data_IF_111854508648
#
_entry.id   IF_111854508648
#
_cell.length_a   1.000
_cell.length_b   1.000
_cell.length_c   1.000
_cell.angle_alpha   90.00
_cell.angle_beta   90.00
_cell.angle_gamma   90.00
#
_symmetry.space_group_name_H-M   'P 1'
#
loop_
_entity.id
_entity.type
_entity.pdbx_description
1 polymer ?
#
# COMPACT_ATOMS: atom_id res chain seq x y z
N UNK A 1 6.43 16.68 -16.23
CA UNK A 1 5.43 16.67 -16.89
C UNK A 1 4.08 16.34 -16.35
N UNK A 2 2.80 16.79 -16.92
CA UNK A 2 1.95 16.60 -16.47
C UNK A 2 1.17 15.66 -16.07
N UNK A 3 1.95 14.57 -16.37
CA UNK A 3 1.42 13.44 -15.52
C UNK A 3 2.09 12.87 -13.92
N UNK A 4 3.14 13.25 -14.39
CA UNK A 4 3.83 13.70 -12.86
C UNK A 4 3.60 14.55 -12.00
N UNK A 5 3.14 15.50 -12.20
CA UNK A 5 2.20 16.64 -11.28
C UNK A 5 1.05 16.00 -11.01
N UNK A 6 -0.08 15.01 -11.58
CA UNK A 6 -0.97 14.85 -11.41
C UNK A 6 -0.51 13.69 -10.16
N UNK A 7 -0.12 12.46 -10.67
CA UNK A 7 0.70 11.48 -9.95
C UNK A 7 1.48 12.09 -7.97
N UNK A 8 1.87 13.05 -8.13
CA UNK A 8 2.74 13.86 -6.97
C UNK A 8 0.95 14.21 -6.14
N UNK A 9 -0.20 14.30 -6.40
CA UNK A 9 -1.30 14.58 -6.19
C UNK A 9 -2.41 13.71 -6.08
N UNK A 10 -1.73 12.28 -5.57
CA UNK A 10 -2.59 10.80 -5.26
C UNK A 10 -3.28 10.75 -6.62
N UNK A 11 -3.41 11.16 -8.13
CA UNK A 11 -4.49 11.17 -9.22
C UNK A 11 -3.26 9.92 -9.75
N UNK A 12 -4.56 8.54 -9.57
CA UNK A 12 -3.60 7.61 -11.17
C UNK A 12 -4.52 8.20 -12.58
N UNK A 13 -3.51 8.05 -13.11
CA UNK A 13 -3.57 8.50 -14.14
C UNK A 13 -3.90 7.38 -15.61
N UNK A 14 -4.80 7.27 -16.23
CA UNK A 14 -5.21 6.62 -17.15
C UNK A 14 -5.27 7.62 -18.78
N UNK A 15 -4.77 7.25 -19.60
CA UNK A 15 -4.48 7.43 -21.03
C UNK A 15 -5.87 7.03 -22.17
N UNK A 16 -6.28 7.21 -22.86
CA UNK A 16 -7.22 7.13 -23.27
C UNK A 16 -6.84 6.92 -24.98
N UNK A 17 -6.69 6.34 -25.87
CA UNK A 17 -6.56 6.21 -27.27
C UNK A 17 -6.85 5.42 -28.08
N UNK A 18 -6.94 6.34 -29.59
CA UNK A 18 -7.74 5.18 -30.32
C UNK A 18 -6.98 4.70 -31.39
N UNK A 19 -7.03 3.81 -32.24
CA UNK A 19 -6.67 3.34 -33.44
C UNK A 19 -7.88 3.33 -34.44
N UNK A 20 -7.17 3.64 -36.05
CA UNK A 20 -7.48 3.24 -36.83
C UNK A 20 -7.80 1.95 -37.56
N UNK A 21 -7.25 0.90 -37.14
CA UNK A 21 -6.92 -0.47 -37.10
C UNK A 21 -7.42 -0.99 -36.25
N UNK A 22 -8.05 -2.21 -36.57
CA UNK A 22 -8.31 -3.36 -35.30
C UNK A 22 -7.10 -3.58 -34.55
N UNK A 23 -7.22 -3.14 -33.42
CA UNK A 23 -6.04 -3.79 -32.10
C UNK A 23 -5.95 -5.65 -31.90
N UNK A 24 -4.54 -5.95 -32.76
CA UNK A 24 -4.30 -7.31 -32.43
C UNK A 24 -4.26 -7.54 -30.60
N UNK A 25 -3.86 -8.60 -29.93
CA UNK A 25 -3.46 -9.13 -28.60
C UNK A 25 -2.09 -8.82 -28.59
N UNK A 26 -1.20 -8.00 -29.56
CA UNK A 26 0.49 -7.83 -29.75
C UNK A 26 0.46 -6.53 -28.83
N UNK A 27 1.52 -6.59 -28.07
CA UNK A 27 2.33 -5.56 -27.76
C UNK A 27 2.46 -4.46 -28.22
N UNK A 28 3.00 -4.42 -30.04
CA UNK A 28 2.76 -3.30 -30.69
C UNK A 28 1.93 -2.72 -31.30
N UNK A 29 2.23 -1.12 -29.73
CA UNK A 29 0.81 -0.41 -30.22
C UNK A 29 1.57 0.76 -31.24
N UNK A 30 1.80 0.65 -32.52
CA UNK A 30 1.76 1.46 -33.54
C UNK A 30 0.81 2.55 -33.84
N UNK A 31 1.02 3.63 -33.73
CA UNK A 31 0.04 4.27 -34.67
C UNK A 31 -0.96 5.15 -33.72
N UNK A 32 -0.79 4.59 -32.28
CA UNK A 32 -2.38 5.52 -31.52
C UNK A 32 -2.31 7.05 -31.27
N UNK A 33 -3.66 7.25 -31.47
CA UNK A 33 -3.90 8.44 -31.24
C UNK A 33 -4.57 9.16 -29.89
N UNK A 34 -3.68 9.85 -29.26
CA UNK A 34 -4.40 10.29 -28.09
C UNK A 34 -5.43 11.33 -27.76
N UNK A 35 -6.19 10.33 -27.52
CA UNK A 35 -7.89 11.13 -27.59
C UNK A 35 -7.72 11.89 -26.14
N UNK A 36 -7.56 11.53 -25.05
CA UNK A 36 -7.10 11.90 -23.77
C UNK A 36 -6.94 11.52 -22.59
N UNK A 37 -6.72 12.13 -21.13
CA UNK A 37 -5.69 11.33 -20.02
C UNK A 37 -7.31 11.78 -19.03
N UNK A 38 -7.79 10.78 -18.08
CA UNK A 38 -8.30 10.97 -17.05
C UNK A 38 -7.43 10.46 -15.91
N UNK A 39 -8.20 11.51 -15.21
CA UNK A 39 -7.37 11.16 -13.57
C UNK A 39 -8.24 10.57 -12.72
N UNK A 40 -8.09 9.51 -11.75
CA UNK A 40 -8.93 9.36 -10.76
C UNK A 40 -8.02 9.32 -9.36
N UNK A 41 -8.95 9.60 -8.48
CA UNK A 41 -8.64 9.92 -7.36
C UNK A 41 -9.52 9.38 -6.10
N UNK A 42 -8.56 8.50 -5.16
CA UNK A 42 -9.35 8.15 -4.05
C UNK A 42 -9.30 9.26 -3.07
N UNK A 43 -10.19 9.42 -2.48
CA UNK A 43 -9.67 11.00 -1.31
C UNK A 43 -9.36 10.05 0.22
N UNK A 44 -9.01 10.19 0.96
CA UNK A 44 -8.60 9.27 2.27
C UNK A 44 -9.48 10.17 2.95
N UNK A 45 -10.22 8.65 3.72
CA UNK A 45 -11.18 9.12 4.35
C UNK A 45 -10.83 10.15 6.09
N UNK A 46 -11.37 10.92 6.58
CA UNK A 46 -10.76 11.81 7.34
C UNK A 46 -10.75 10.81 8.76
N UNK A 47 -11.49 10.13 8.80
CA UNK A 47 -11.49 8.92 10.20
C UNK A 47 -10.11 8.19 10.28
N UNK A 48 -9.18 8.12 9.01
CA UNK A 48 -8.41 7.24 9.15
C UNK A 48 -6.89 8.21 9.10
N UNK A 49 -7.00 9.57 8.97
CA UNK A 49 -5.97 10.17 9.84
C UNK A 49 -6.07 10.50 11.23
N UNK A 50 -7.19 10.69 11.64
CA UNK A 50 -7.40 10.61 13.11
C UNK A 50 -7.05 9.09 13.67
N UNK A 51 -7.57 7.80 13.18
CA UNK A 51 -6.85 6.61 13.57
C UNK A 51 -5.86 6.69 13.69
N UNK A 52 -4.69 6.97 12.38
CA UNK A 52 -3.03 6.86 12.20
C UNK A 52 -2.67 7.73 13.01
N UNK A 53 -3.09 9.45 13.45
CA UNK A 53 -3.05 9.97 14.66
C UNK A 53 -2.61 8.94 16.29
N UNK A 54 -3.94 8.74 16.42
CA UNK A 54 -4.44 7.64 17.49
C UNK A 54 -3.06 7.13 18.08
N UNK A 55 -3.27 5.56 16.37
CA UNK A 55 -1.97 4.56 16.50
C UNK A 55 -0.74 5.02 17.51
N UNK A 56 -0.20 6.07 16.33
CA UNK A 56 1.02 7.01 16.56
C UNK A 56 1.62 7.44 17.69
N UNK A 57 0.28 8.19 18.96
CA UNK A 57 0.34 8.44 19.79
C UNK A 57 0.39 7.66 20.62
N UNK A 58 -0.29 6.29 20.59
CA UNK A 58 -0.20 4.96 21.68
C UNK A 58 1.35 4.36 21.19
N UNK A 59 1.91 5.37 20.73
CA UNK A 59 3.67 4.35 19.98
C UNK A 59 3.57 2.86 19.32
N UNK A 60 2.23 2.83 18.75
CA UNK A 60 2.09 1.96 17.57
C UNK A 60 2.79 2.32 16.30
N UNK A 61 3.69 2.07 15.18
CA UNK A 61 3.97 2.43 14.04
C UNK A 61 3.29 1.72 12.85
N UNK A 62 2.80 2.75 11.99
CA UNK A 62 1.89 2.43 11.19
C UNK A 62 2.23 2.35 10.09
N UNK A 63 2.42 1.31 9.31
CA UNK A 63 3.70 1.08 7.94
C UNK A 63 2.18 0.79 6.88
N UNK A 64 2.19 1.67 5.51
CA UNK A 64 1.49 1.23 4.45
C UNK A 64 2.03 0.45 3.46
N UNK A 65 1.65 -0.64 3.48
CA UNK A 65 2.19 -1.26 2.10
C UNK A 65 0.47 -1.44 0.91
N UNK A 66 1.32 -1.04 -0.13
CA UNK A 66 0.38 -0.71 -1.39
C UNK A 66 0.95 -1.31 -2.82
N UNK A 67 0.31 -1.38 -3.80
CA UNK A 67 0.78 -1.64 -5.02
C UNK A 67 0.68 -0.94 -5.88
N UNK A 68 0.66 0.14 -5.38
CA UNK A 68 0.38 1.96 -6.06
C UNK A 68 1.99 2.07 -6.15
N UNK A 69 2.19 2.93 -7.26
CA UNK A 69 3.52 3.56 -7.69
C UNK A 69 4.16 4.52 -6.85
N UNK A 70 5.22 4.77 -6.24
CA UNK A 70 5.64 5.39 -4.96
C UNK A 70 5.65 7.08 -5.23
N UNK A 71 4.94 7.49 -6.13
CA UNK A 71 4.96 8.76 -6.02
C UNK A 71 3.29 9.10 -5.49
N UNK A 72 2.76 8.17 -5.60
CA UNK A 72 0.89 8.14 -5.27
C UNK A 72 1.06 7.69 -3.83
N UNK A 73 2.00 6.62 -3.40
CA UNK A 73 2.50 6.16 -2.58
C UNK A 73 2.32 7.58 -1.14
N UNK A 74 3.30 7.82 -1.68
CA UNK A 74 4.40 9.30 -0.83
C UNK A 74 3.10 10.19 -0.35
N UNK A 75 2.64 11.08 -1.79
CA UNK A 75 1.19 11.36 -1.71
C UNK A 75 0.14 11.48 -0.56
N UNK A 76 -0.14 10.05 -0.64
CA UNK A 76 -0.90 9.91 0.32
C UNK A 76 -0.51 9.37 1.50
N UNK A 77 0.12 9.00 1.47
CA UNK A 77 1.10 8.81 3.01
C UNK A 77 1.65 10.15 3.56
N UNK A 78 1.92 11.10 2.99
CA UNK A 78 2.07 12.63 3.63
C UNK A 78 1.02 12.95 4.16
N UNK A 79 -0.78 13.02 3.01
CA UNK A 79 -1.96 13.50 3.11
C UNK A 79 -2.24 12.73 4.88
N UNK A 80 -2.29 11.24 5.02
CA UNK A 80 -2.52 10.43 6.23
C UNK A 80 -1.53 10.58 7.46
N UNK A 81 -0.65 11.77 7.14
CA UNK A 81 0.29 11.48 8.66
C UNK A 81 1.24 10.26 8.68
N UNK A 82 1.64 9.91 7.80
CA UNK A 82 2.48 8.88 7.96
C UNK A 82 3.71 9.13 8.05
N UNK A 83 4.09 9.84 6.91
CA UNK A 83 5.48 10.88 6.22
C UNK A 83 5.76 12.13 7.37
N UNK A 84 6.46 12.29 8.20
CA UNK A 84 6.61 13.76 8.90
C UNK A 84 7.94 13.99 8.88
N UNK A 85 9.05 13.42 8.93
CA UNK A 85 10.26 14.17 8.63
C UNK A 85 11.13 13.42 7.70
N UNK A 86 12.61 13.53 7.73
CA UNK A 86 13.14 13.35 6.94
C UNK A 86 14.11 11.60 6.94
N UNK A 87 13.51 11.40 8.28
CA UNK A 87 14.28 10.14 8.09
C UNK A 87 12.98 8.90 7.86
N UNK A 88 12.05 9.04 7.27
CA UNK A 88 10.95 8.51 6.94
C UNK A 88 11.62 7.72 6.22
N UNK A 89 11.28 6.29 5.82
CA UNK A 89 11.79 5.42 4.82
C UNK A 89 10.52 5.14 3.89
N UNK A 90 10.75 5.27 2.49
CA UNK A 90 9.83 4.52 1.40
C UNK A 90 10.42 3.75 0.70
N UNK A 91 10.63 2.63 0.32
CA UNK A 91 10.72 1.37 -0.08
C UNK A 91 10.04 1.22 -1.39
N UNK A 92 10.16 0.82 -2.25
CA UNK A 92 9.28 0.18 -3.29
C UNK A 92 10.11 -1.77 -3.33
N UNK A 93 9.19 -2.36 -3.58
CA UNK A 93 9.16 -3.86 -3.60
C UNK A 93 10.53 -4.01 -4.35
N UNK A 94 11.03 -3.20 -4.91
CA UNK A 94 12.17 -4.00 -6.01
C UNK A 94 13.55 -3.19 -4.84
N UNK A 95 13.68 -2.36 -4.38
CA UNK A 95 14.43 -1.23 -3.47
C UNK A 95 14.84 -2.90 -2.11
N UNK A 96 12.89 -3.04 -1.81
CA UNK A 96 13.09 -3.92 -0.27
C UNK A 96 13.72 -5.35 -0.67
N UNK A 97 13.91 -6.04 -2.00
CA UNK A 97 14.60 -7.29 -2.07
C UNK A 97 16.22 -7.13 -2.41
N UNK A 98 16.44 -6.06 -2.65
CA UNK A 98 17.46 -5.72 -2.93
C UNK A 98 18.82 -5.83 -0.97
N UNK A 99 17.66 -5.69 -0.19
CA UNK A 99 18.11 -5.63 1.08
C UNK A 99 18.15 -7.32 1.98
N UNK A 100 18.92 -6.98 2.40
CA UNK A 100 19.33 -8.36 3.63
C UNK A 100 18.10 -8.05 4.65
N UNK A 101 18.09 -9.19 5.58
CA UNK A 101 17.01 -9.44 6.27
C UNK A 101 17.80 -8.44 7.49
N UNK A 102 19.16 -8.54 7.72
CA UNK A 102 19.88 -7.69 8.44
C UNK A 102 19.64 -6.29 8.36
N UNK A 103 19.81 -5.62 7.35
CA UNK A 103 19.20 -4.26 6.66
C UNK A 103 18.03 -4.03 6.78
N UNK A 104 17.26 -4.61 6.85
CA UNK A 104 15.84 -4.44 6.61
C UNK A 104 15.06 -4.25 8.15
N UNK A 105 16.01 -4.86 9.23
CA UNK A 105 15.80 -5.10 10.75
C UNK A 105 16.32 -3.83 11.49
N UNK A 106 17.25 -3.32 10.93
CA UNK A 106 18.06 -1.59 11.38
C UNK A 106 17.35 -0.82 10.82
N UNK A 107 16.15 -0.94 9.22
CA UNK A 107 15.72 0.65 8.32
C UNK A 107 14.07 0.26 9.23
N UNK A 108 13.92 -1.22 9.47
CA UNK A 108 11.92 -0.67 9.90
C UNK A 108 11.55 0.09 10.69
N UNK A 109 12.54 0.43 12.08
CA UNK A 109 11.76 1.42 12.82
C UNK A 109 11.49 2.63 11.97
N UNK A 110 11.90 3.46 10.86
CA UNK A 110 11.69 4.26 10.21
C UNK A 110 10.90 3.96 8.66
N UNK A 111 10.27 2.65 8.55
CA UNK A 111 9.74 2.54 7.67
C UNK A 111 8.23 2.73 6.97
N UNK A 112 7.85 3.69 6.58
CA UNK A 112 6.39 4.35 6.79
C UNK A 112 5.56 3.60 5.46
N UNK A 113 6.04 3.42 4.27
CA UNK A 113 5.28 3.06 3.23
C UNK A 113 6.47 2.08 2.55
N UNK A 114 5.96 0.81 1.63
CA UNK A 114 5.90 0.03 0.78
C UNK A 114 5.50 0.09 -0.09
N UNK A 115 5.88 0.71 -1.55
CA UNK A 115 5.34 0.78 -2.76
C UNK A 115 5.59 -0.38 -3.57
N UNK A 116 4.85 -0.32 -4.81
CA UNK A 116 4.70 -1.20 -5.72
C UNK A 116 4.85 -2.69 -5.09
N UNK A 117 4.31 -3.32 -3.78
CA UNK A 117 4.46 -4.29 -2.82
C UNK A 117 3.85 -5.86 -3.75
N UNK A 118 4.26 -6.61 -3.28
CA UNK A 118 4.14 -8.23 -3.68
C UNK A 118 3.67 -8.69 -2.17
N UNK A 119 2.76 -9.71 -2.56
CA UNK A 119 2.25 -10.55 -1.10
C UNK A 119 3.28 -10.83 -0.74
N UNK A 120 4.00 -11.51 -0.96
CA UNK A 120 5.80 -11.90 -0.60
C UNK A 120 5.84 -10.88 0.31
N UNK A 121 5.90 -9.73 -0.16
CA UNK A 121 6.69 -8.53 0.73
C UNK A 121 6.17 -8.10 2.08
N UNK A 122 4.61 -8.30 1.91
CA UNK A 122 3.93 -8.31 3.10
C UNK A 122 4.18 -9.27 4.25
N UNK A 123 4.46 -10.40 3.75
CA UNK A 123 4.99 -11.73 4.58
C UNK A 123 6.36 -11.82 5.32
N UNK A 124 7.09 -10.89 4.12
CA UNK A 124 8.07 -10.84 4.89
C UNK A 124 8.42 -9.94 6.19
N UNK A 125 8.01 -8.64 5.43
CA UNK A 125 7.69 -7.41 6.14
C UNK A 125 6.94 -8.07 8.04
N UNK A 126 6.00 -9.21 8.08
CA UNK A 126 5.43 -9.21 8.97
C UNK A 126 6.40 -10.01 9.95
N UNK A 127 7.35 -11.34 9.25
CA UNK A 127 8.15 -11.95 9.86
C UNK A 127 9.87 -11.27 10.54
N UNK A 128 10.06 -10.21 9.69
CA UNK A 128 10.88 -9.62 10.10
C UNK A 128 10.88 -8.42 11.15
N UNK A 129 9.38 -8.08 11.43
CA UNK A 129 9.06 -7.38 12.52
C UNK A 129 9.09 -8.75 13.94
N UNK A 130 8.39 -9.90 13.97
CA UNK A 130 8.70 -10.17 15.08
C UNK A 130 9.49 -11.19 15.28
N UNK A 131 10.99 -10.90 14.29
CA UNK A 131 12.03 -11.24 14.71
C UNK A 131 12.69 -10.38 15.39
N UNK A 132 12.37 -9.33 15.43
CA UNK A 132 12.61 -8.22 16.61
C UNK A 132 11.68 -8.43 17.80
N UNK A 133 10.94 -9.08 18.36
CA UNK A 133 10.45 -8.87 19.63
C UNK A 133 8.92 -8.17 18.92
N UNK A 134 8.68 -8.11 18.39
CA UNK A 134 7.84 -6.65 17.99
C UNK A 134 6.12 -7.83 17.46
N UNK A 135 4.98 -6.90 18.27
CA UNK A 135 4.08 -7.42 18.11
C UNK A 135 3.30 -6.78 16.37
N UNK A 136 2.73 -7.59 15.73
CA UNK A 136 2.38 -7.46 14.47
C UNK A 136 1.00 -7.30 14.07
N UNK A 137 0.16 -6.15 14.32
CA UNK A 137 -1.06 -6.78 13.25
C UNK A 137 -0.92 -6.12 12.07
N UNK A 138 -1.64 -6.82 11.23
CA UNK A 138 -1.78 -7.11 9.84
C UNK A 138 -3.33 -6.78 9.29
N UNK A 139 -3.57 -5.52 8.71
CA UNK A 139 -4.92 -5.15 7.89
C UNK A 139 -4.38 -5.46 6.86
N UNK A 140 -5.97 -6.34 5.89
CA UNK A 140 -5.66 -6.80 4.56
C UNK A 140 -7.08 -6.84 4.02
N UNK A 141 -7.92 -6.94 2.59
CA UNK A 141 -8.77 -7.37 2.29
C UNK A 141 -9.14 -8.58 0.78
N UNK A 142 -7.77 -8.30 0.80
CA UNK A 142 -7.64 -9.21 -0.43
C UNK A 142 -7.16 -10.51 -0.55
N UNK A 143 -7.62 -11.72 -1.39
CA UNK A 143 -6.53 -12.51 -1.22
C UNK A 143 -4.95 -12.79 -1.13
N UNK A 144 -4.53 -11.54 -1.88
CA UNK A 144 -3.06 -11.37 -1.90
C UNK A 144 -2.89 -10.89 0.01
N UNK A 145 -3.55 -10.64 0.52
CA UNK A 145 -3.27 -10.23 2.05
C UNK A 145 -3.50 -11.62 2.80
N UNK A 146 -4.05 -12.59 2.39
CA UNK A 146 -4.13 -14.01 3.74
C UNK A 146 -3.04 -14.15 4.15
N UNK A 147 -2.08 -14.63 3.41
CA UNK A 147 -0.45 -15.10 4.14
C UNK A 147 -0.27 -14.28 5.16
N UNK A 148 -0.31 -12.90 4.93
CA UNK A 148 0.29 -12.45 5.51
C UNK A 148 -0.77 -11.29 7.29
N UNK A 149 -1.84 -11.47 6.89
CA UNK A 149 -3.01 -11.93 7.53
C UNK A 149 -2.75 -13.26 8.65
N UNK A 150 -2.61 -14.23 8.31
CA UNK A 150 -2.38 -15.64 9.11
C UNK A 150 -1.17 -15.60 9.58
N UNK A 151 -0.03 -14.75 9.07
CA UNK A 151 1.50 -14.86 9.68
C UNK A 151 1.23 -13.89 10.90
N UNK A 152 0.51 -12.59 10.90
CA UNK A 152 1.03 -11.49 12.10
C UNK A 152 0.52 -12.53 13.39
N UNK A 153 0.88 -11.20 14.45
CA UNK A 153 0.31 -11.61 15.97
C UNK A 153 -1.49 -11.87 16.26
N UNK A 154 -1.98 -10.42 14.98
CA UNK A 154 -3.30 -10.54 15.05
C UNK A 154 -3.61 -9.82 13.57
N UNK A 155 -4.39 -10.86 12.48
CA UNK A 155 -4.91 -10.42 11.57
C UNK A 155 -6.20 -9.84 11.14
N UNK A 156 -6.86 -8.56 11.03
CA UNK A 156 -7.76 -7.73 10.83
C UNK A 156 -7.96 -7.94 9.30
N UNK A 157 -8.84 -8.38 9.04
CA UNK A 157 -9.30 -8.82 7.80
C UNK A 157 -10.50 -7.75 7.22
N UNK A 158 -11.31 -6.82 6.44
CA UNK A 158 -11.86 -5.72 6.08
C UNK A 158 -13.27 -6.45 5.99
N UNK A 159 -14.55 -5.73 6.33
CA UNK A 159 -15.88 -6.43 6.49
C UNK A 159 -16.36 -7.05 4.85
N UNK A 160 -16.25 -6.15 3.97
CA UNK A 160 -16.18 -5.95 2.39
C UNK A 160 -15.00 -6.65 1.53
N UNK A 161 -13.90 -7.74 2.55
CA UNK A 161 -13.35 -7.94 1.60
C UNK A 161 -13.35 -9.42 1.43
N UNK A 162 -12.79 -10.02 0.94
CA UNK A 162 -12.91 -11.32 0.10
C UNK A 162 -13.10 -12.64 1.46
N UNK A 163 -13.60 -13.73 1.01
CA UNK A 163 -13.78 -14.69 2.19
C UNK A 163 -12.85 -15.40 2.56
N UNK A 164 -11.40 -15.16 1.33
CA UNK A 164 -10.20 -16.07 1.83
C UNK A 164 -9.51 -14.80 3.05
N UNK A 165 -9.61 -13.45 2.64
CA UNK A 165 -9.19 -12.94 3.83
C UNK A 165 -9.91 -12.53 4.91
N UNK A 166 -10.57 -12.85 5.12
CA UNK A 166 -11.48 -13.13 6.55
C UNK A 166 -11.59 -14.27 6.97
N UNK A 167 -11.22 -15.27 6.59
CA UNK A 167 -10.88 -16.65 6.89
C UNK A 167 -8.99 -16.76 7.20
N UNK A 168 -8.78 -16.17 6.62
CA UNK A 168 -7.50 -15.54 7.44
C UNK A 168 -6.92 -14.70 8.55
N UNK A 169 -7.88 -13.90 8.37
CA UNK A 169 -8.06 -12.86 9.88
C UNK A 169 -8.75 -13.71 11.05
N UNK A 170 -7.82 -13.01 12.15
CA UNK A 170 -8.64 -13.04 13.56
C UNK A 170 -9.92 -12.25 13.97
N UNK A 171 -9.70 -11.48 13.50
CA UNK A 171 -11.17 -10.14 13.40
C UNK A 171 -11.06 -9.67 11.97
N UNK A 172 -12.63 -9.81 12.12
CA UNK A 172 -13.39 -9.06 10.89
C UNK A 172 -13.41 -7.74 11.69
N UNK A 173 -12.74 -6.38 10.49
CA UNK A 173 -13.45 -4.93 10.95
C UNK A 173 -14.89 -4.84 10.00
N UNK A 174 -16.11 -5.13 10.50
CA UNK A 174 -17.35 -4.73 9.59
C UNK A 174 -17.91 -3.64 9.00
N UNK A 175 -17.38 -1.82 9.69
CA UNK A 175 -17.43 -1.31 9.16
C UNK A 175 -16.29 -0.54 8.21
N UNK A 176 -15.47 -1.41 7.37
CA UNK A 176 -14.18 -1.09 7.01
C UNK A 176 -13.57 -0.60 7.40
N UNK A 177 -13.62 0.00 8.83
CA UNK A 177 -13.00 1.75 9.39
C UNK A 177 -11.59 1.43 10.19
N UNK A 178 -10.36 2.01 9.46
CA UNK A 178 -9.44 1.75 10.21
C UNK A 178 -9.25 2.08 11.95
N UNK A 179 -10.12 3.13 12.26
CA UNK A 179 -10.70 3.60 13.44
C UNK A 179 -11.14 2.20 14.47
N UNK A 180 -11.75 1.82 14.14
CA UNK A 180 -12.37 0.53 14.46
C UNK A 180 -11.24 -0.69 15.03
N UNK A 181 -10.21 -0.71 14.57
CA UNK A 181 -8.76 -1.49 14.98
C UNK A 181 -7.95 -0.74 15.81
#
# INVERSE_FOLDING_TARGET
NRISELANRAIRVIAIATSDEELEETNDFNDLTLVGIVGIRDDLRPESVEAIKTAKNAGIQVVMITGDNKETAVAIAKEAGLIECETDIVLTSFELKELSDEELKKMLPNIRVIARALPTDKSRLVRIAQELDLVVGMTGDGVNDAPALKLADVGFAMGSGTEVAKEAGDIVILDDNFKSI
#
